data_IF_856236024501
#
_entry.id   IF_856236024501
#
_cell.length_a   1.000
_cell.length_b   1.000
_cell.length_c   1.000
_cell.angle_alpha   90.00
_cell.angle_beta   90.00
_cell.angle_gamma   90.00
#
_symmetry.space_group_name_H-M   'P 1'
#
loop_
_entity.id
_entity.type
_entity.pdbx_description
1 polymer ?
#
# COMPACT_ATOMS: atom_id res chain seq x y z
N UNK A 1 -2.37 -16.08 -36.86
CA UNK A 1 -1.97 -15.02 -37.33
C UNK A 1 -1.32 -14.40 -36.31
N UNK A 2 0.17 -14.46 -35.90
CA UNK A 2 0.59 -13.29 -34.84
C UNK A 2 0.20 -13.98 -33.17
N UNK A 3 0.76 -14.74 -32.95
CA UNK A 3 1.00 -15.45 -31.11
C UNK A 3 1.85 -13.96 -30.76
N UNK A 4 1.73 -13.15 -30.13
CA UNK A 4 1.99 -12.54 -29.53
C UNK A 4 2.19 -12.54 -27.65
N UNK A 5 3.11 -13.14 -27.58
CA UNK A 5 3.61 -13.89 -26.70
C UNK A 5 5.21 -13.37 -26.20
N UNK A 6 4.90 -12.08 -26.02
CA UNK A 6 6.20 -10.87 -25.65
C UNK A 6 6.79 -11.62 -24.23
N UNK A 7 7.62 -11.73 -25.36
CA UNK A 7 9.09 -12.79 -24.24
C UNK A 7 9.60 -11.73 -23.31
N UNK A 8 8.63 -12.06 -21.78
CA UNK A 8 9.27 -11.50 -20.70
C UNK A 8 11.03 -11.13 -20.70
N UNK A 9 11.31 -10.14 -21.05
CA UNK A 9 12.97 -9.82 -21.07
C UNK A 9 13.96 -10.53 -19.50
N UNK A 10 14.94 -10.78 -19.06
CA UNK A 10 15.89 -10.93 -17.97
C UNK A 10 15.46 -9.84 -17.11
N UNK A 11 15.50 -8.88 -17.62
CA UNK A 11 15.34 -7.43 -16.77
C UNK A 11 13.99 -7.28 -15.60
N UNK A 12 13.04 -7.32 -16.67
CA UNK A 12 11.38 -7.54 -16.02
C UNK A 12 10.95 -8.20 -15.39
N UNK A 13 11.87 -9.92 -15.84
CA UNK A 13 11.61 -10.90 -14.59
C UNK A 13 12.57 -10.75 -12.95
N UNK A 14 13.63 -9.87 -13.21
CA UNK A 14 14.17 -9.66 -11.84
C UNK A 14 13.50 -9.22 -11.11
N UNK A 15 12.95 -7.49 -11.71
CA UNK A 15 12.16 -6.47 -11.18
C UNK A 15 10.75 -7.55 -10.60
N UNK A 16 10.40 -8.39 -11.78
CA UNK A 16 8.92 -9.00 -10.84
C UNK A 16 9.32 -9.77 -9.64
N UNK A 17 10.79 -10.62 -9.54
CA UNK A 17 11.40 -11.44 -8.61
C UNK A 17 11.87 -10.86 -7.02
N UNK A 18 12.23 -9.53 -7.54
CA UNK A 18 12.69 -8.47 -6.55
C UNK A 18 11.64 -7.54 -5.69
N UNK A 19 9.79 -7.84 -6.14
CA UNK A 19 8.76 -7.22 -5.88
C UNK A 19 9.03 -7.66 -4.34
N UNK A 20 8.64 -6.65 -3.26
CA UNK A 20 8.14 -6.65 -1.69
C UNK A 20 6.98 -6.11 -1.72
N UNK A 21 5.24 -6.94 -1.18
CA UNK A 21 4.50 -6.36 -1.34
C UNK A 21 4.70 -5.13 0.18
N UNK A 22 5.68 -4.96 1.11
CA UNK A 22 5.94 -4.42 1.86
C UNK A 22 6.44 -3.16 1.21
N UNK A 23 6.45 -2.88 0.28
CA UNK A 23 7.54 -1.37 -0.33
C UNK A 23 6.22 -0.58 -0.90
N UNK A 24 5.14 -1.28 -1.43
CA UNK A 24 3.73 -0.67 -1.73
C UNK A 24 2.19 -0.96 -0.42
N UNK A 25 3.25 -1.04 0.79
CA UNK A 25 2.08 -1.31 1.92
C UNK A 25 1.97 0.25 2.15
N UNK A 26 0.80 1.03 1.98
CA UNK A 26 0.38 2.28 2.99
C UNK A 26 -0.21 2.16 4.48
N UNK A 27 -0.28 1.28 5.02
CA UNK A 27 -1.35 1.21 6.21
C UNK A 27 -2.37 1.99 6.20
N UNK A 28 -3.20 2.33 7.01
CA UNK A 28 -4.60 2.28 6.88
C UNK A 28 -5.26 3.39 6.22
N UNK A 29 -4.46 3.54 4.84
CA UNK A 29 -4.50 4.46 3.96
C UNK A 29 -5.97 4.85 3.52
N UNK A 30 -6.99 5.94 3.63
CA UNK A 30 -8.26 6.31 3.43
C UNK A 30 -8.29 6.03 2.03
N UNK A 31 -9.47 5.56 1.15
CA UNK A 31 -9.75 5.41 0.16
C UNK A 31 -10.04 7.20 -0.57
N UNK A 32 -9.89 8.30 0.04
CA UNK A 32 -9.94 9.04 -1.00
C UNK A 32 -8.19 9.54 -1.28
N UNK A 33 -7.74 9.50 -0.26
CA UNK A 33 -5.94 9.25 -1.22
C UNK A 33 -5.95 8.34 -1.82
N UNK A 34 -5.86 7.30 -1.85
CA UNK A 34 -5.93 6.36 -3.09
C UNK A 34 -6.48 6.90 -4.10
N UNK A 35 -7.04 7.73 -4.58
CA UNK A 35 -7.41 8.09 -5.70
C UNK A 35 -6.21 9.16 -6.29
N UNK A 36 -5.73 9.62 -5.50
CA UNK A 36 -4.40 10.94 -5.84
C UNK A 36 -3.42 9.93 -6.29
N UNK A 37 -3.11 8.56 -5.88
CA UNK A 37 -1.78 8.09 -5.73
C UNK A 37 -2.29 6.95 -7.40
N UNK A 38 -3.37 6.45 -7.38
CA UNK A 38 -3.22 5.89 -8.85
C UNK A 38 -4.06 5.99 -9.84
N UNK A 39 -2.71 6.23 -10.68
CA UNK A 39 -3.05 7.40 -12.00
C UNK A 39 -3.30 6.63 -13.16
N UNK A 40 -2.63 5.53 -13.56
CA UNK A 40 -2.73 4.55 -14.60
C UNK A 40 -3.28 3.19 -14.04
N UNK A 41 -4.22 2.77 -15.61
CA UNK A 41 -4.19 1.04 -15.37
C UNK A 41 -3.22 0.33 -15.07
N UNK A 42 -3.57 -0.86 -14.37
CA UNK A 42 -2.67 -1.86 -13.77
C UNK A 42 -1.77 -1.30 -12.64
N UNK A 43 -1.89 0.27 -12.19
CA UNK A 43 -0.86 0.47 -10.58
C UNK A 43 -1.92 0.49 -10.09
N UNK A 44 -1.09 -0.61 -8.58
CA UNK A 44 -2.04 -0.63 -7.39
C UNK A 44 -1.38 -0.50 -6.27
N UNK A 45 -1.64 -0.48 -4.75
CA UNK A 45 -1.28 -0.15 -3.62
C UNK A 45 -1.69 -1.35 -2.66
N UNK A 46 -0.84 -1.40 -1.41
CA UNK A 46 -1.55 -2.11 -0.37
C UNK A 46 -2.33 -1.49 0.81
N UNK A 47 -3.09 -1.81 1.48
CA UNK A 47 -3.58 -0.94 2.75
C UNK A 47 -4.23 -2.09 3.73
N UNK A 48 -4.52 -1.67 4.56
CA UNK A 48 -5.53 -2.25 5.45
C UNK A 48 -6.99 -1.40 5.11
N UNK A 49 -7.60 -1.77 5.77
CA UNK A 49 -8.98 -1.19 6.21
C UNK A 49 -8.85 -0.44 7.07
N UNK A 50 -9.39 0.93 6.60
CA UNK A 50 -9.50 1.79 8.39
C UNK A 50 -9.82 1.25 9.87
N UNK A 51 -10.71 0.40 9.69
CA UNK A 51 -11.36 -0.48 10.89
C UNK A 51 -10.21 -1.54 11.13
N UNK A 52 -9.39 -1.61 10.47
CA UNK A 52 -8.12 -2.61 11.01
C UNK A 52 -8.76 -3.96 10.76
N UNK A 53 -9.80 -4.33 9.76
CA UNK A 53 -10.31 -5.59 9.98
C UNK A 53 -9.92 -6.72 8.71
N UNK A 54 -9.01 -5.89 7.59
CA UNK A 54 -9.20 -6.90 6.57
C UNK A 54 -7.45 -6.25 5.96
N UNK A 55 -6.67 -6.96 5.49
CA UNK A 55 -6.08 -6.33 4.06
C UNK A 55 -7.19 -5.80 3.05
N UNK A 56 -6.94 -4.60 1.73
CA UNK A 56 -6.83 -4.14 0.63
C UNK A 56 -5.96 -4.33 -0.20
N UNK A 57 -6.17 -4.71 -1.38
CA UNK A 57 -5.79 -4.40 -2.74
C UNK A 57 -6.09 -2.74 -3.56
N UNK A 58 -5.89 -2.35 -3.53
CA UNK A 58 -6.26 -0.78 -4.52
C UNK A 58 -5.98 -0.74 -5.61
N UNK A 59 -6.61 -1.08 -6.70
CA UNK A 59 -6.21 -1.04 -7.96
C UNK A 59 -7.01 -0.02 -8.85
N UNK A 60 -6.34 0.36 -9.88
CA UNK A 60 -6.67 1.46 -11.09
C UNK A 60 -6.73 0.20 -11.91
N UNK A 61 -8.38 -0.05 -12.46
CA UNK A 61 -8.65 -0.28 -13.69
C UNK A 61 -8.86 0.42 -14.75
N UNK A 62 -9.14 0.43 -16.26
CA UNK A 62 -9.07 1.22 -17.21
C UNK A 62 -10.29 2.30 -17.05
N UNK A 63 -11.11 1.31 -16.20
CA UNK A 63 -12.39 2.24 -16.19
C UNK A 63 -12.88 3.14 -14.84
N UNK A 64 -12.12 2.08 -13.51
CA UNK A 64 -12.22 2.85 -12.27
C UNK A 64 -11.76 2.25 -11.29
N UNK A 65 -11.50 2.63 -10.12
CA UNK A 65 -10.62 2.24 -9.48
C UNK A 65 -11.61 1.10 -8.29
N UNK A 66 -10.77 -0.02 -7.74
CA UNK A 66 -11.39 -1.22 -7.72
C UNK A 66 -10.67 -1.29 -6.07
N UNK A 67 -11.07 -1.53 -4.93
CA UNK A 67 -10.77 -2.33 -3.93
C UNK A 67 -11.00 -3.84 -3.62
N UNK A 68 -10.18 -4.85 -3.39
CA UNK A 68 -10.30 -6.09 -3.27
C UNK A 68 -9.70 -7.03 -1.69
N UNK A 69 -10.91 -6.70 -0.71
CA UNK A 69 -10.48 -6.88 0.23
C UNK A 69 -10.23 -8.55 0.42
N UNK A 70 -8.76 -8.71 1.21
CA UNK A 70 -8.40 -10.39 1.29
C UNK A 70 -9.36 -10.89 2.40
N UNK A 71 -9.93 -11.83 2.59
CA UNK A 71 -10.77 -12.84 3.01
C UNK A 71 -9.59 -13.53 3.75
N UNK A 72 -9.73 -14.00 5.13
CA UNK A 72 -8.83 -14.81 5.71
C UNK A 72 -10.04 -16.36 5.46
N UNK A 73 -9.92 -17.32 5.37
CA UNK A 73 -10.63 -18.64 5.37
C UNK A 73 -10.19 -19.68 7.08
N UNK A 74 -10.86 -19.78 7.66
CA UNK A 74 -10.68 -20.80 8.42
C UNK A 74 -10.09 -22.15 7.85
N UNK A 75 -9.25 -22.54 7.43
CA UNK A 75 -8.40 -23.80 7.09
C UNK A 75 -8.31 -24.95 8.12
N UNK A 76 -8.74 -25.26 9.16
CA UNK A 76 -8.29 -26.49 10.38
C UNK A 76 -7.62 -24.95 11.10
N UNK A 77 -6.10 -25.47 11.78
CA UNK A 77 -5.71 -24.52 12.53
C UNK A 77 -4.92 -23.40 11.83
N UNK A 78 -4.61 -23.55 10.38
CA UNK A 78 -3.85 -22.73 9.28
C UNK A 78 -4.60 -21.89 8.56
N UNK A 79 -4.83 -20.40 9.04
CA UNK A 79 -5.58 -19.64 8.00
C UNK A 79 -4.83 -19.42 6.72
N UNK A 80 -6.10 -19.24 6.23
CA UNK A 80 -5.58 -19.06 4.63
C UNK A 80 -5.99 -17.93 4.40
N UNK A 81 -5.33 -17.36 3.26
CA UNK A 81 -5.91 -15.55 2.53
C UNK A 81 -6.45 -16.19 1.31
N UNK A 82 -7.04 -15.29 1.13
CA UNK A 82 -7.51 -15.08 -0.67
C UNK A 82 -8.40 -14.11 -0.64
N UNK A 83 -8.68 -13.69 -2.32
CA UNK A 83 -9.17 -12.62 -3.26
C UNK A 83 -10.94 -13.13 -3.54
N UNK A 84 -11.32 -13.98 -2.65
CA UNK A 84 -12.37 -15.01 -3.31
C UNK A 84 -11.99 -15.62 -4.42
N UNK A 85 -10.84 -15.98 -4.63
CA UNK A 85 -10.56 -16.92 -5.87
C UNK A 85 -10.14 -18.38 -5.39
N UNK A 86 -9.62 -19.75 -6.76
CA UNK A 86 -9.45 -20.36 -6.50
C UNK A 86 -7.74 -20.37 -5.54
N UNK A 87 -7.21 -19.70 -5.79
CA UNK A 87 -5.81 -19.34 -5.46
C UNK A 87 -5.54 -18.43 -3.58
N UNK A 88 -5.33 -19.18 -2.69
CA UNK A 88 -5.06 -18.92 -1.74
C UNK A 88 -3.71 -19.13 -1.12
N UNK A 89 -3.25 -18.15 -0.26
CA UNK A 89 -1.59 -18.40 0.51
C UNK A 89 -1.96 -18.26 1.84
N UNK A 90 -0.76 -18.77 2.74
CA UNK A 90 -0.84 -18.97 4.51
C UNK A 90 -0.51 -17.08 4.54
N UNK A 91 0.02 -16.53 3.97
CA UNK A 91 -0.11 -14.74 4.22
C UNK A 91 -0.26 -13.79 3.34
N UNK A 92 -0.98 -12.59 3.44
CA UNK A 92 -1.32 -11.59 2.74
C UNK A 92 -0.17 -11.22 1.72
N UNK A 93 0.60 -11.47 1.98
CA UNK A 93 1.87 -10.79 1.38
C UNK A 93 2.18 -12.17 -0.11
N UNK A 94 2.13 -13.25 0.49
CA UNK A 94 2.22 -14.40 -0.38
C UNK A 94 1.49 -14.74 -1.35
N UNK A 95 0.20 -14.02 -1.41
CA UNK A 95 -1.10 -13.88 -1.91
C UNK A 95 -0.51 -13.02 -3.17
N UNK A 96 -0.10 -11.71 -2.49
CA UNK A 96 -0.20 -10.76 -3.72
C UNK A 96 0.92 -10.74 -4.21
N UNK A 97 2.16 -11.24 -3.73
CA UNK A 97 3.09 -11.65 -4.77
C UNK A 97 2.61 -12.44 -5.35
N UNK A 98 2.01 -13.65 -4.99
CA UNK A 98 1.45 -15.00 -6.51
C UNK A 98 1.08 -14.42 -7.67
N UNK A 99 -0.26 -13.92 -7.36
CA UNK A 99 -1.07 -12.79 -8.25
C UNK A 99 0.07 -11.66 -9.14
N UNK A 100 1.00 -10.93 -8.96
CA UNK A 100 1.73 -10.05 -9.23
C UNK A 100 2.56 -10.92 -9.84
N UNK A 101 3.42 -11.91 -9.63
CA UNK A 101 4.38 -12.77 -10.67
C UNK A 101 3.89 -13.41 -11.75
N UNK A 102 2.92 -14.34 -10.99
CA UNK A 102 2.00 -14.88 -12.36
C UNK A 102 1.18 -14.34 -13.02
N UNK A 103 1.02 -12.97 -13.25
CA UNK A 103 0.08 -12.42 -13.98
C UNK A 103 -1.26 -13.03 -13.62
N UNK A 104 -1.73 -13.46 -12.17
CA UNK A 104 -3.01 -13.90 -12.39
C UNK A 104 -3.99 -12.61 -11.85
N UNK A 105 -5.22 -12.40 -12.39
CA UNK A 105 -6.05 -11.04 -11.86
C UNK A 105 -6.58 -11.86 -11.03
N UNK A 106 -7.09 -10.66 -9.92
CA UNK A 106 -7.57 -10.86 -8.87
C UNK A 106 -8.79 -10.87 -8.86
N UNK A 107 -9.62 -11.11 -9.84
CA UNK A 107 -10.88 -11.59 -10.03
C UNK A 107 -11.16 -12.38 -11.28
N UNK A 108 -11.63 -13.82 -11.09
CA UNK A 108 -11.94 -14.75 -12.33
C UNK A 108 -11.93 -14.49 -13.42
N UNK A 109 -11.67 -14.74 -14.96
CA UNK A 109 -12.18 -13.87 -16.00
C UNK A 109 -11.75 -12.18 -16.87
N UNK A 110 -12.06 -11.87 -15.33
CA UNK A 110 -11.45 -10.27 -16.05
C UNK A 110 -9.99 -9.62 -15.69
N UNK A 111 -9.30 -9.84 -16.91
CA UNK A 111 -7.69 -9.14 -17.26
C UNK A 111 -7.69 -7.80 -16.69
N UNK A 112 -8.54 -7.08 -16.32
CA UNK A 112 -8.04 -5.58 -15.78
C UNK A 112 -7.83 -5.59 -14.70
N UNK A 113 -7.83 -6.87 -13.93
CA UNK A 113 -7.77 -6.99 -12.46
C UNK A 113 -6.36 -7.44 -12.22
N UNK A 114 -5.68 -7.45 -13.14
CA UNK A 114 -4.00 -7.92 -12.86
C UNK A 114 -3.31 -6.92 -11.84
N UNK A 115 -2.29 -6.87 -11.14
CA UNK A 115 -1.52 -6.67 -10.59
C UNK A 115 -0.32 -5.71 -11.52
N UNK A 116 -0.03 -4.88 -12.16
CA UNK A 116 1.18 -4.47 -13.36
C UNK A 116 2.37 -4.03 -12.43
N UNK A 117 1.71 -2.77 -11.88
CA UNK A 117 2.74 -1.75 -11.41
C UNK A 117 2.22 -1.62 -10.35
N UNK A 118 3.29 -1.80 -9.15
CA UNK A 118 3.04 -1.19 -7.29
C UNK A 118 3.50 0.14 -7.44
N UNK A 119 2.66 1.12 -6.70
CA UNK A 119 2.93 2.27 -6.09
C UNK A 119 3.84 2.18 -5.22
N UNK A 120 4.86 2.86 -4.90
CA UNK A 120 5.77 2.33 -3.77
C UNK A 120 5.24 3.92 -3.30
N UNK A 121 5.57 3.16 -1.38
CA UNK A 121 5.43 3.91 -0.28
C UNK A 121 6.53 5.40 -0.66
N UNK A 122 6.28 6.32 -0.50
CA UNK A 122 7.66 7.38 -0.70
C UNK A 122 8.69 7.29 0.50
N UNK A 123 9.83 7.18 0.41
CA UNK A 123 11.01 7.19 0.62
C UNK A 123 11.39 8.15 1.82
N UNK A 124 10.14 9.35 1.97
CA UNK A 124 10.35 9.92 2.93
C UNK A 124 9.08 9.83 4.17
N UNK A 125 8.69 8.69 4.09
CA UNK A 125 7.83 8.09 5.02
C UNK A 125 8.68 7.37 5.82
N UNK A 126 8.64 8.44 7.37
CA UNK A 126 9.36 7.78 8.58
C UNK A 126 8.36 6.42 8.99
N UNK A 127 9.24 5.46 9.61
CA UNK A 127 8.54 4.38 10.38
C UNK A 127 8.18 4.93 12.03
N UNK A 128 7.35 5.13 12.89
CA UNK A 128 6.85 5.95 14.40
C UNK A 128 8.25 5.10 14.91
N UNK A 129 8.58 3.94 14.85
CA UNK A 129 9.49 3.15 15.83
C UNK A 129 10.43 4.00 15.56
N UNK A 130 10.94 4.32 14.41
CA UNK A 130 12.43 5.09 13.68
C UNK A 130 12.54 6.49 14.37
N UNK A 131 11.21 7.04 14.76
CA UNK A 131 11.49 8.60 15.36
C UNK A 131 11.34 8.36 16.76
N UNK A 132 12.65 9.30 17.49
CA UNK A 132 12.43 9.66 18.96
C UNK A 132 12.16 11.30 19.38
N UNK A 133 11.37 11.18 19.82
CA UNK A 133 11.00 12.59 20.32
C UNK A 133 11.45 12.77 21.55
N UNK A 134 12.22 14.26 20.68
CA UNK A 134 13.39 14.71 21.63
C UNK A 134 12.74 15.22 22.55
N UNK A 135 12.35 16.88 22.32
CA UNK A 135 11.63 17.73 22.91
C UNK A 135 10.75 18.90 22.57
N UNK A 136 8.93 19.35 22.50
CA UNK A 136 8.97 20.36 22.27
C UNK A 136 9.97 21.92 21.93
N UNK A 137 9.40 22.02 20.61
CA UNK A 137 10.23 23.43 20.38
C UNK A 137 9.11 24.24 20.02
N UNK A 138 7.66 23.92 19.29
CA UNK A 138 7.14 25.44 19.65
C UNK A 138 5.42 24.97 19.38
N UNK A 139 4.02 25.22 19.36
CA UNK A 139 3.10 25.29 18.73
C UNK A 139 3.05 26.01 17.88
N UNK A 140 1.47 25.49 16.79
CA UNK A 140 0.70 26.41 15.69
C UNK A 140 -0.37 25.95 15.86
N UNK A 141 -0.87 26.66 14.91
CA UNK A 141 -2.12 26.31 14.85
C UNK A 141 -3.24 25.13 14.78
N UNK A 142 -2.28 23.69 14.08
CA UNK A 142 -2.54 22.89 13.62
C UNK A 142 -2.53 21.51 15.07
N UNK A 143 -1.13 22.35 15.40
CA UNK A 143 -0.90 21.55 16.90
C UNK A 143 0.91 22.06 17.69
N UNK A 144 1.24 21.33 18.02
CA UNK A 144 2.62 21.12 18.92
C UNK A 144 4.13 20.81 17.71
N UNK A 145 5.00 21.19 17.87
CA UNK A 145 6.38 21.06 16.77
C UNK A 145 7.16 20.05 18.10
N UNK A 146 7.80 19.60 17.76
CA UNK A 146 8.50 18.90 17.99
C UNK A 146 9.97 18.71 17.53
N UNK A 147 10.92 18.63 18.11
CA UNK A 147 12.53 18.27 17.60
C UNK A 147 12.73 16.80 17.81
N UNK A 148 12.45 16.32 16.97
CA UNK A 148 12.68 14.75 16.88
C UNK A 148 13.98 14.26 16.20
N UNK A 149 14.54 12.98 16.41
CA UNK A 149 15.76 11.91 15.69
C UNK A 149 15.49 11.19 15.35
N UNK A 150 15.27 11.15 13.77
CA UNK A 150 15.46 9.79 12.90
C UNK A 150 16.31 8.80 13.23
N UNK A 151 16.40 7.53 13.90
CA UNK A 151 17.33 6.49 14.38
C UNK A 151 18.66 6.42 13.18
N UNK A 152 17.32 5.55 12.77
CA UNK A 152 18.04 5.00 11.17
C UNK A 152 18.83 6.05 10.44
N UNK A 153 18.96 6.99 10.54
CA UNK A 153 19.67 8.03 9.43
C UNK A 153 20.28 9.16 10.19
N UNK A 154 20.42 8.74 11.74
CA UNK A 154 20.90 10.16 12.90
C UNK A 154 20.98 11.38 12.26
N UNK A 155 19.41 11.82 12.00
CA UNK A 155 19.42 13.31 11.88
C UNK A 155 18.44 13.92 12.55
N UNK A 156 18.76 14.92 12.88
CA UNK A 156 17.39 15.75 13.77
C UNK A 156 16.56 16.74 12.45
N UNK A 157 15.03 16.18 12.98
CA UNK A 157 14.20 16.67 12.17
C UNK A 157 12.85 17.36 13.32
N UNK A 158 11.75 18.85 12.51
CA UNK A 158 11.22 19.07 12.78
C UNK A 158 9.64 18.50 12.65
N UNK A 159 9.18 18.14 13.90
CA UNK A 159 8.13 17.41 12.96
C UNK A 159 7.25 18.07 13.93
N UNK A 160 5.93 18.28 12.96
CA UNK A 160 4.58 19.21 13.56
C UNK A 160 3.50 17.69 13.71
N UNK A 161 2.67 18.06 14.27
CA UNK A 161 1.55 17.37 15.20
C UNK A 161 0.15 18.02 14.90
N UNK A 162 -0.46 16.95 14.07
CA UNK A 162 -2.18 17.66 14.21
C UNK A 162 -3.10 17.65 15.44
N UNK A 163 -3.77 18.14 15.82
CA UNK A 163 -4.21 18.11 16.86
C UNK A 163 -6.05 17.35 16.56
N UNK A 164 -6.09 15.70 17.66
CA UNK A 164 -7.17 15.68 17.69
C UNK A 164 -8.16 15.21 16.41
N UNK A 165 -9.42 15.18 16.20
CA UNK A 165 -10.41 14.77 15.03
C UNK A 165 -10.54 16.40 14.71
N UNK A 166 -9.50 16.42 14.17
CA UNK A 166 -9.74 17.48 12.43
C UNK A 166 -10.32 16.71 11.70
N UNK A 167 -11.57 18.05 10.76
CA UNK A 167 -11.72 17.30 9.87
C UNK A 167 -11.25 17.11 8.60
N UNK A 168 -11.73 16.37 7.72
CA UNK A 168 -11.08 16.05 6.13
C UNK A 168 -9.81 17.45 5.91
N UNK A 169 -10.67 18.42 5.57
CA UNK A 169 -10.50 19.35 4.88
C UNK A 169 -9.35 20.00 5.45
N UNK A 170 -9.27 19.73 6.93
CA UNK A 170 -8.45 20.50 7.84
C UNK A 170 -6.72 19.57 7.93
N UNK A 171 -7.12 18.46 7.50
CA UNK A 171 -6.18 17.41 7.53
C UNK A 171 -5.69 17.83 5.87
N UNK A 172 -5.96 17.80 5.05
CA UNK A 172 -5.98 17.82 3.74
C UNK A 172 -5.13 19.30 3.85
N UNK A 173 -5.80 20.30 4.22
CA UNK A 173 -4.79 21.87 4.52
C UNK A 173 -3.30 21.71 5.28
N UNK A 174 -3.24 20.45 6.24
CA UNK A 174 -2.29 20.42 6.71
C UNK A 174 -0.84 19.55 6.24
N UNK A 175 -1.20 19.09 4.95
CA UNK A 175 -0.46 18.19 4.36
C UNK A 175 0.12 19.23 2.92
N UNK A 176 -0.54 19.56 2.73
CA UNK A 176 0.03 21.24 2.03
C UNK A 176 1.40 21.86 2.43
#
# INVERSE_FOLDING_TARGET
MIDDTKSIDDFELIELMSFKPSDCFYGDLRVEFVQDRLTKAGEFLLRYSPLGDTFIVSLKTKNQMRHFPCIQQKQGDNPRFTFNTEYSSSSFDGLVQFHYINRIPLEKGNPETLLLSPVLVPEYRFDENDIEIIRKVGAGAYGDVFKVKVKSANVFLAMKTLKGDVSDAEKENFLK
#
